data_IF_687613558609
#
_entry.id   IF_687613558609
#
_cell.length_a   1.000
_cell.length_b   1.000
_cell.length_c   1.000
_cell.angle_alpha   90.00
_cell.angle_beta   90.00
_cell.angle_gamma   90.00
#
_symmetry.space_group_name_H-M   'P 1'
#
loop_
_entity.id
_entity.type
_entity.pdbx_description
1 polymer ?
#
# COMPACT_ATOMS: atom_id res chain seq x y z
N UNK A 1 8.14 -0.49 -7.18
CA UNK A 1 7.43 -1.71 -5.95
C UNK A 1 7.58 -3.00 -7.07
N UNK A 2 8.55 -4.25 -6.30
CA UNK A 2 8.81 -5.37 -6.96
C UNK A 2 7.44 -6.50 -6.65
N UNK A 3 7.43 -6.99 -7.87
CA UNK A 3 6.41 -7.73 -8.42
C UNK A 3 5.95 -8.35 -6.95
N UNK A 4 6.27 -9.11 -6.26
CA UNK A 4 6.49 -9.50 -4.81
C UNK A 4 5.58 -8.76 -3.48
N UNK A 5 6.01 -7.57 -3.36
CA UNK A 5 5.40 -6.30 -2.57
C UNK A 5 3.66 -5.55 -3.38
N UNK A 6 3.64 -6.33 -4.40
CA UNK A 6 1.95 -6.29 -5.45
C UNK A 6 1.25 -7.11 -4.69
N UNK A 7 2.16 -8.57 -4.49
CA UNK A 7 0.84 -9.29 -4.37
C UNK A 7 0.72 -9.86 -3.34
N UNK A 8 1.52 -8.68 -2.44
CA UNK A 8 1.49 -8.76 -0.36
C UNK A 8 0.31 -7.41 -0.17
N UNK A 9 0.09 -6.90 -1.54
CA UNK A 9 -1.36 -5.60 -1.38
C UNK A 9 -2.45 -5.68 -2.45
N UNK A 10 -3.08 -7.24 -2.01
CA UNK A 10 -4.42 -7.86 -2.82
C UNK A 10 -5.24 -6.54 -2.70
N UNK A 11 -5.12 -5.78 -1.92
CA UNK A 11 -6.30 -4.95 -1.81
C UNK A 11 -6.74 -4.16 -2.51
N UNK A 12 -5.57 -3.29 -3.16
CA UNK A 12 -5.31 -2.30 -3.83
C UNK A 12 -4.49 -2.48 -4.94
N UNK A 13 -6.55 -2.61 -6.07
CA UNK A 13 -6.49 -2.79 -7.55
C UNK A 13 -5.78 -1.45 -8.17
N UNK A 14 -5.53 -0.55 -7.27
CA UNK A 14 -4.96 0.71 -7.81
C UNK A 14 -3.43 0.42 -8.42
N UNK A 15 -2.79 -0.73 -7.64
CA UNK A 15 -1.19 -1.36 -8.05
C UNK A 15 -0.96 -2.06 -8.81
N UNK A 16 -2.59 -2.31 -9.85
CA UNK A 16 -2.41 -3.81 -10.88
C UNK A 16 -2.48 -2.94 -11.96
N UNK A 17 -2.03 -3.69 -13.24
CA UNK A 17 -1.94 -3.42 -14.63
C UNK A 17 -3.40 -3.76 -14.85
N UNK A 18 -3.80 -2.43 -15.57
CA UNK A 18 -5.00 -3.02 -16.61
C UNK A 18 -4.52 -3.05 -17.84
N UNK A 19 -3.85 -2.46 -18.46
CA UNK A 19 -2.78 -2.88 -19.83
C UNK A 19 -1.85 -2.05 -19.88
N UNK A 20 -0.94 -2.44 -20.59
CA UNK A 20 0.58 -2.00 -21.14
C UNK A 20 1.36 -2.93 -19.97
N UNK A 21 2.40 -1.97 -19.53
CA UNK A 21 3.26 -2.77 -18.56
C UNK A 21 3.77 -1.44 -17.33
N UNK A 22 4.25 -2.37 -16.32
CA UNK A 22 5.21 -1.07 -15.57
C UNK A 22 6.35 -0.90 -15.82
N UNK A 23 6.53 0.29 -15.85
CA UNK A 23 8.12 1.22 -16.14
C UNK A 23 9.41 0.40 -15.68
N UNK A 24 9.71 0.49 -16.84
CA UNK A 24 11.18 0.13 -16.91
C UNK A 24 12.32 1.06 -17.39
N UNK A 25 11.85 1.97 -18.10
CA UNK A 25 12.59 3.02 -18.65
C UNK A 25 12.70 4.11 -18.05
N UNK A 26 14.05 5.07 -17.88
CA UNK A 26 13.82 6.59 -17.45
C UNK A 26 12.54 7.25 -17.39
N UNK A 27 11.80 7.43 -18.53
CA UNK A 27 10.67 8.34 -19.25
C UNK A 27 9.52 7.15 -19.01
N UNK A 28 9.29 6.40 -18.52
CA UNK A 28 8.36 5.45 -18.70
C UNK A 28 7.12 6.27 -17.51
N UNK A 29 5.89 6.19 -17.41
CA UNK A 29 4.69 6.05 -16.51
C UNK A 29 3.80 4.76 -16.43
N UNK A 30 3.35 4.75 -15.47
CA UNK A 30 2.35 3.98 -15.52
C UNK A 30 1.14 4.30 -14.55
N UNK A 31 -0.43 4.93 -14.81
CA UNK A 31 -1.25 5.17 -13.80
C UNK A 31 -2.57 5.10 -14.04
N UNK A 32 -3.55 5.16 -12.92
CA UNK A 32 -4.40 4.56 -13.52
C UNK A 32 -5.28 6.58 -14.72
N UNK A 33 -6.54 6.38 -15.00
CA UNK A 33 -6.91 6.75 -16.15
C UNK A 33 -7.14 8.72 -15.44
N UNK A 34 -7.82 8.17 -14.30
CA UNK A 34 -7.95 9.23 -13.36
C UNK A 34 -6.86 10.33 -12.80
N UNK A 35 -5.83 9.68 -12.52
CA UNK A 35 -4.66 10.41 -12.92
C UNK A 35 -4.50 11.36 -13.79
N UNK A 36 -4.17 10.76 -14.78
CA UNK A 36 -3.96 11.54 -16.28
C UNK A 36 -5.29 12.38 -16.51
N UNK A 37 -6.61 12.17 -16.33
CA UNK A 37 -7.62 13.14 -16.78
C UNK A 37 -6.94 14.12 -15.37
N UNK A 38 -6.91 14.10 -14.39
CA UNK A 38 -6.52 15.13 -13.15
C UNK A 38 -5.36 16.33 -14.00
N UNK A 39 -4.22 15.19 -14.48
CA UNK A 39 -3.31 16.43 -15.28
C UNK A 39 -3.47 16.85 -16.62
N UNK A 40 -5.09 17.06 -17.07
CA UNK A 40 -5.17 17.47 -18.19
C UNK A 40 -5.37 16.48 -19.69
N UNK A 41 -5.27 15.63 -19.23
CA UNK A 41 -5.00 14.37 -20.60
C UNK A 41 -6.10 13.62 -20.52
N UNK A 42 -7.12 13.40 -21.11
CA UNK A 42 -8.55 12.83 -21.08
C UNK A 42 -7.79 11.35 -22.03
N UNK A 43 -8.62 10.46 -22.29
CA UNK A 43 -8.62 9.72 -23.02
C UNK A 43 -6.92 8.83 -23.53
N UNK A 44 -6.41 8.95 -22.50
CA UNK A 44 -4.56 8.65 -22.35
C UNK A 44 -4.49 6.88 -22.57
N UNK A 45 -3.33 6.63 -23.85
CA UNK A 45 -3.18 5.23 -24.09
C UNK A 45 -2.10 4.97 -24.05
N UNK A 46 -1.52 3.56 -23.59
CA UNK A 46 -0.34 2.93 -23.79
C UNK A 46 0.47 3.66 -25.11
N UNK A 47 1.73 3.95 -24.55
CA UNK A 47 2.20 4.22 -25.56
C UNK A 47 2.09 6.15 -26.21
N UNK A 48 1.23 6.61 -25.85
CA UNK A 48 0.91 8.34 -25.90
C UNK A 48 2.10 8.98 -24.85
N UNK A 49 2.47 10.19 -25.36
CA UNK A 49 3.15 10.80 -24.32
C UNK A 49 2.62 11.81 -23.71
N UNK A 50 3.43 12.22 -22.33
CA UNK A 50 2.77 12.95 -21.41
C UNK A 50 3.60 14.01 -20.92
N UNK A 51 3.23 15.09 -20.38
CA UNK A 51 4.40 15.85 -20.19
C UNK A 51 3.75 16.29 -18.59
N UNK A 52 4.67 16.04 -17.76
CA UNK A 52 4.01 15.95 -16.27
C UNK A 52 4.85 16.78 -15.34
N UNK A 53 4.76 17.55 -14.28
CA UNK A 53 5.45 18.46 -13.56
C UNK A 53 5.22 17.20 -12.28
N UNK A 54 6.71 17.22 -11.81
CA UNK A 54 7.14 16.87 -10.77
C UNK A 54 8.31 16.87 -9.76
N UNK A 55 8.25 16.27 -8.70
CA UNK A 55 9.57 17.10 -7.82
C UNK A 55 10.20 15.81 -7.00
N UNK A 56 11.22 15.46 -7.07
CA UNK A 56 11.95 14.32 -6.21
C UNK A 56 11.89 14.46 -4.49
N UNK A 57 11.14 15.40 -4.00
CA UNK A 57 11.06 16.06 -2.38
C UNK A 57 10.08 16.72 -2.14
N UNK A 58 10.05 16.63 -0.74
CA UNK A 58 9.31 18.01 -0.22
C UNK A 58 9.51 19.53 -0.39
N UNK A 59 10.79 19.12 -0.46
CA UNK A 59 11.73 20.43 -0.78
C UNK A 59 12.51 21.07 -2.18
N UNK A 60 12.62 19.77 -2.91
CA UNK A 60 13.08 19.64 -4.54
C UNK A 60 12.13 21.25 -4.89
N UNK A 61 12.68 21.59 -6.39
CA UNK A 61 11.64 22.73 -7.07
C UNK A 61 11.03 21.30 -8.25
N UNK A 62 9.70 21.87 -8.57
CA UNK A 62 9.17 21.66 -9.84
C UNK A 62 10.05 21.37 -10.81
N UNK A 63 10.24 19.83 -11.40
CA UNK A 63 10.79 19.84 -12.83
C UNK A 63 9.09 19.28 -13.66
N UNK A 64 9.32 19.62 -14.96
CA UNK A 64 8.87 19.36 -16.17
C UNK A 64 10.03 18.53 -17.30
N UNK A 65 8.96 17.27 -17.78
CA UNK A 65 9.36 16.52 -18.42
C UNK A 65 8.40 15.45 -19.20
N UNK A 66 8.70 15.49 -19.96
CA UNK A 66 7.60 14.15 -21.06
C UNK A 66 8.11 12.62 -20.34
N UNK A 67 6.96 12.16 -20.31
CA UNK A 67 7.17 10.51 -20.04
C UNK A 67 6.17 9.47 -21.26
N UNK A 68 6.26 8.67 -21.38
CA UNK A 68 5.75 7.51 -22.37
C UNK A 68 4.89 6.91 -21.61
N UNK A 69 3.53 6.58 -21.95
CA UNK A 69 2.54 5.90 -20.87
C UNK A 69 2.77 4.36 -21.44
N UNK A 70 3.48 3.76 -20.41
CA UNK A 70 3.48 2.24 -20.54
C UNK A 70 2.68 1.44 -19.59
N UNK A 71 1.90 2.11 -19.15
CA UNK A 71 0.94 1.55 -18.58
C UNK A 71 0.10 2.07 -18.41
N UNK A 72 -1.60 1.52 -17.72
CA UNK A 72 -2.84 1.98 -17.12
C UNK A 72 -3.24 1.22 -15.84
N UNK A 73 -3.08 1.67 -15.00
CA UNK A 73 -3.49 0.72 -13.83
C UNK A 73 -5.09 1.17 -13.34
N UNK A 74 -5.76 0.10 -12.94
CA UNK A 74 -7.02 0.40 -12.48
C UNK A 74 -7.13 1.13 -11.56
N UNK A 75 -8.24 1.93 -11.83
CA UNK A 75 -8.36 3.44 -11.30
C UNK A 75 -9.09 3.01 -9.66
N UNK A 76 -9.06 3.66 -8.71
CA UNK A 76 -9.57 3.71 -7.25
C UNK A 76 -11.20 3.42 -7.40
N UNK A 77 -11.74 2.88 -6.81
CA UNK A 77 -13.17 2.58 -6.37
C UNK A 77 -13.81 4.18 -5.94
N UNK A 78 -14.71 4.75 -6.41
CA UNK A 78 -15.21 5.95 -6.12
C UNK A 78 -15.83 6.55 -5.09
N UNK A 79 -15.70 4.98 -4.06
CA UNK A 79 -16.08 5.36 -2.59
C UNK A 79 -14.69 5.87 -1.64
N UNK A 80 -14.11 5.77 -2.07
CA UNK A 80 -12.52 6.60 -1.17
C UNK A 80 -12.45 8.05 -1.11
N UNK A 81 -13.03 8.31 0.15
CA UNK A 81 -12.57 9.68 0.10
C UNK A 81 -11.78 10.75 0.26
N UNK A 82 -10.50 10.02 -0.41
CA UNK A 82 -8.68 10.60 0.04
C UNK A 82 -8.29 10.21 -1.47
N UNK A 83 -8.34 11.24 -2.24
CA UNK A 83 -8.24 11.33 -3.54
C UNK A 83 -6.54 11.23 -3.83
N UNK A 84 -5.67 10.22 -2.96
CA UNK A 84 -4.24 9.76 -3.27
C UNK A 84 -3.95 9.34 -4.87
N UNK A 85 -3.96 9.41 -6.38
CA UNK A 85 -3.62 8.91 -6.92
C UNK A 85 -2.10 8.47 -7.25
N UNK A 86 -2.27 6.98 -7.78
CA UNK A 86 -1.07 6.22 -7.56
C UNK A 86 -0.23 6.45 -9.19
N UNK A 87 1.33 6.86 -8.89
CA UNK A 87 1.73 6.67 -10.45
C UNK A 87 2.90 5.70 -9.89
N UNK A 88 3.51 4.89 -10.65
CA UNK A 88 4.76 4.62 -10.82
C UNK A 88 5.49 4.65 -11.89
N UNK A 89 7.12 5.42 -11.42
CA UNK A 89 7.92 5.64 -12.28
C UNK A 89 8.57 4.29 -12.19
N UNK A 90 9.81 4.19 -13.13
CA UNK A 90 10.60 3.09 -13.23
C UNK A 90 12.07 3.07 -12.56
N UNK A 91 12.72 2.37 -11.72
CA UNK A 91 13.79 2.54 -10.81
C UNK A 91 14.83 3.45 -11.09
N UNK A 92 15.45 3.22 -12.57
CA UNK A 92 15.97 4.14 -13.02
C UNK A 92 15.85 5.39 -12.61
N UNK A 93 14.33 6.23 -13.12
CA UNK A 93 14.34 7.61 -12.92
C UNK A 93 14.27 8.00 -11.27
N UNK A 94 13.64 6.56 -10.43
CA UNK A 94 14.33 7.14 -8.98
C UNK A 94 15.51 7.06 -8.36
N UNK A 95 16.47 6.16 -8.89
CA UNK A 95 18.16 6.37 -8.49
C UNK A 95 18.60 7.81 -9.17
N UNK A 96 18.01 8.27 -10.35
CA UNK A 96 18.46 9.68 -10.73
C UNK A 96 18.11 11.00 -10.11
N UNK A 97 16.56 10.76 -9.90
CA UNK A 97 16.38 12.09 -9.23
C UNK A 97 16.10 11.96 -8.04
N UNK A 98 15.65 10.96 -7.19
CA UNK A 98 16.02 10.99 -5.51
C UNK A 98 17.23 10.87 -4.97
N UNK A 99 17.82 11.97 -4.20
CA UNK A 99 19.11 12.13 -3.46
C UNK A 99 19.11 10.64 -2.60
N UNK A 100 20.29 9.96 -2.10
CA UNK A 100 20.45 8.91 -1.95
C UNK A 100 19.32 9.12 -0.03
N UNK A 101 19.96 10.01 0.28
CA UNK A 101 19.37 10.20 1.69
C UNK A 101 18.04 10.77 1.73
N UNK A 102 17.57 11.24 0.96
CA UNK A 102 15.93 11.26 0.63
C UNK A 102 15.28 9.76 0.11
N UNK A 103 15.72 8.79 -0.35
CA UNK A 103 14.98 7.62 -0.29
C UNK A 103 14.57 7.10 0.45
N UNK A 104 13.43 6.75 0.35
CA UNK A 104 12.40 5.59 1.54
C UNK A 104 12.07 4.24 0.54
N UNK A 105 12.39 3.50 1.53
CA UNK A 105 11.53 1.74 1.04
C UNK A 105 11.25 1.30 2.13
N UNK A 106 9.99 0.67 1.36
CA UNK A 106 9.39 0.20 2.20
C UNK A 106 9.35 -1.65 1.97
N UNK A 107 9.49 -2.25 2.99
CA UNK A 107 9.95 -3.66 2.70
C UNK A 107 8.66 -4.13 3.67
N UNK A 108 7.85 -4.94 2.56
CA UNK A 108 6.92 -5.77 2.45
C UNK A 108 7.21 -7.37 2.85
N UNK A 109 6.44 -7.96 4.16
CA UNK A 109 6.60 -9.29 4.17
C UNK A 109 5.29 -9.64 5.26
N UNK A 110 5.18 -11.15 5.13
CA UNK A 110 4.59 -12.00 6.33
C UNK A 110 5.00 -12.71 6.96
N UNK A 111 4.55 -13.13 8.60
CA UNK A 111 4.91 -13.73 9.26
C UNK A 111 4.23 -15.30 9.13
N UNK A 112 5.16 -16.66 8.73
CA UNK A 112 4.56 -17.96 8.67
C UNK A 112 3.88 -17.68 10.23
N UNK A 113 2.94 -19.19 9.64
CA UNK A 113 1.93 -19.58 10.62
C UNK A 113 2.48 -19.92 12.14
N UNK A 114 3.63 -20.32 12.10
CA UNK A 114 4.33 -20.71 13.18
C UNK A 114 4.80 -20.08 14.12
N UNK A 115 4.61 -18.03 13.64
CA UNK A 115 5.02 -17.10 14.85
C UNK A 115 3.97 -16.77 15.32
N UNK A 116 3.20 -17.82 15.43
CA UNK A 116 2.20 -17.39 16.84
C UNK A 116 1.51 -16.36 17.38
N UNK A 117 1.57 -15.07 15.95
CA UNK A 117 1.09 -13.60 16.28
C UNK A 117 -0.35 -13.58 17.00
N UNK A 118 -0.89 -12.59 18.30
CA UNK A 118 -1.65 -12.60 18.33
C UNK A 118 -2.25 -11.00 19.09
N UNK A 119 -3.10 -10.15 18.91
CA UNK A 119 -3.23 -9.51 19.79
C UNK A 119 -2.94 -9.38 21.01
N UNK A 120 -2.16 -10.09 22.21
CA UNK A 120 -1.85 -10.47 23.31
C UNK A 120 0.20 -10.00 23.28
N UNK A 121 0.75 -10.60 22.43
CA UNK A 121 1.86 -10.84 22.10
C UNK A 121 2.66 -9.63 20.79
N UNK A 122 1.51 -9.00 20.11
CA UNK A 122 2.35 -8.20 18.47
C UNK A 122 3.54 -7.15 19.32
N UNK A 123 3.39 -6.49 20.17
CA UNK A 123 4.06 -5.51 20.51
C UNK A 123 5.39 -6.27 20.76
N UNK A 124 5.48 -7.59 21.34
CA UNK A 124 6.70 -8.27 21.25
C UNK A 124 7.43 -8.57 20.15
N UNK A 125 6.28 -8.90 18.98
CA UNK A 125 6.59 -9.37 17.79
C UNK A 125 7.48 -7.71 17.02
N UNK A 126 6.81 -6.58 17.22
CA UNK A 126 7.11 -5.47 16.54
C UNK A 126 8.52 -5.81 17.08
N UNK A 127 8.88 -5.52 18.20
CA UNK A 127 10.14 -5.24 19.03
C UNK A 127 11.40 -6.27 18.41
N UNK A 128 11.31 -7.46 18.92
CA UNK A 128 11.50 -8.41 18.00
C UNK A 128 12.15 -8.37 16.03
N UNK A 129 11.26 -7.62 15.80
CA UNK A 129 10.95 -7.50 14.06
C UNK A 129 12.03 -6.45 14.18
N UNK A 130 12.34 -5.07 14.74
CA UNK A 130 12.96 -4.20 14.61
C UNK A 130 14.24 -4.07 15.01
N UNK A 131 14.70 -4.86 16.61
CA UNK A 131 15.70 -5.37 17.08
C UNK A 131 16.14 -6.40 15.78
N UNK A 132 15.93 -6.92 15.10
CA UNK A 132 16.35 -7.84 14.09
C UNK A 132 17.05 -7.35 12.80
N UNK A 133 15.92 -6.24 12.29
CA UNK A 133 15.81 -5.54 10.91
C UNK A 133 17.12 -3.82 11.22
N UNK A 134 17.80 -3.74 12.65
CA UNK A 134 18.54 -2.41 12.83
C UNK A 134 17.64 -0.93 13.22
N UNK A 135 16.27 -1.38 12.93
CA UNK A 135 15.29 -0.15 12.38
C UNK A 135 14.46 0.17 13.97
N UNK A 136 14.24 1.05 14.26
CA UNK A 136 13.02 1.72 15.61
C UNK A 136 11.80 1.08 15.02
N UNK A 137 11.17 0.82 16.41
CA UNK A 137 9.59 0.24 16.46
C UNK A 137 8.54 0.83 15.97
N UNK A 138 9.11 2.22 15.85
CA UNK A 138 7.82 3.39 14.79
C UNK A 138 7.95 3.06 13.31
N UNK A 139 8.94 2.56 12.94
CA UNK A 139 9.62 1.95 11.77
C UNK A 139 8.76 0.41 11.25
N UNK A 140 7.89 -0.03 11.96
CA UNK A 140 7.45 -1.17 11.91
C UNK A 140 6.04 -1.18 11.58
N UNK A 141 5.33 -0.94 10.69
CA UNK A 141 4.24 -1.10 10.22
C UNK A 141 3.27 -1.91 10.31
N UNK A 142 2.25 -2.74 10.96
CA UNK A 142 1.06 -3.46 10.91
C UNK A 142 -0.21 -3.40 10.38
N UNK A 143 -0.48 -4.56 9.66
CA UNK A 143 -1.94 -4.72 9.16
C UNK A 143 -2.70 -4.24 10.48
N UNK A 144 -3.29 -2.69 10.47
CA UNK A 144 -4.48 -2.84 11.13
C UNK A 144 -5.57 -3.43 11.21
N UNK A 145 -6.15 -3.30 9.81
CA UNK A 145 -7.41 -4.40 9.50
C UNK A 145 -6.97 -6.09 9.60
N UNK A 146 -6.06 -6.38 9.78
CA UNK A 146 -5.91 -7.91 9.57
C UNK A 146 -6.18 -8.27 11.68
N UNK A 147 -5.53 -7.06 11.97
CA UNK A 147 -5.36 -7.08 13.32
C UNK A 147 -6.65 -6.95 14.30
N UNK A 148 -7.44 -5.89 13.55
CA UNK A 148 -9.16 -5.74 13.92
C UNK A 148 -10.16 -6.72 13.65
N UNK A 149 -9.84 -7.50 12.49
CA UNK A 149 -10.99 -8.43 11.87
C UNK A 149 -10.69 -9.78 12.03
N UNK A 150 -9.42 -10.43 12.34
CA UNK A 150 -8.91 -11.70 12.09
C UNK A 150 -8.06 -11.82 13.53
N UNK A 151 -7.81 -11.24 14.32
CA UNK A 151 -6.68 -11.51 15.73
C UNK A 151 -7.82 -11.08 16.84
N UNK A 152 -8.63 -9.96 16.81
CA UNK A 152 -9.43 -9.52 17.61
C UNK A 152 -11.11 -10.25 17.61
N UNK A 153 -11.57 -10.76 18.73
CA UNK A 153 -12.67 -11.30 18.94
C UNK A 153 -13.58 -10.22 18.43
N UNK A 154 -14.88 -10.39 17.57
CA UNK A 154 -15.77 -9.21 17.68
C UNK A 154 -16.08 -8.99 18.94
N UNK A 155 -16.72 -8.01 19.54
CA UNK A 155 -17.25 -7.37 20.98
C UNK A 155 -18.58 -8.07 20.48
N UNK A 156 -19.01 -8.14 19.81
CA UNK A 156 -20.74 -9.21 19.36
C UNK A 156 -20.55 -9.78 19.64
N UNK A 157 -19.57 -10.92 19.11
CA UNK A 157 -19.37 -12.18 19.52
C UNK A 157 -19.49 -12.69 21.21
N UNK A 158 -18.70 -11.98 21.89
CA UNK A 158 -18.28 -12.03 23.50
C UNK A 158 -19.67 -11.60 23.95
N UNK A 159 -20.55 -10.74 23.53
CA UNK A 159 -21.60 -10.18 24.03
C UNK A 159 -22.34 -11.40 23.79
N UNK A 160 -22.71 -11.94 23.16
CA UNK A 160 -23.62 -12.82 22.53
C UNK A 160 -23.58 -14.06 23.15
N UNK A 161 -21.70 -14.81 23.31
CA UNK A 161 -21.88 -15.87 24.15
C UNK A 161 -22.09 -15.38 25.68
N UNK A 162 -21.57 -14.38 26.06
CA UNK A 162 -22.18 -14.07 27.62
C UNK A 162 -23.20 -13.65 28.22
N UNK A 163 -24.25 -13.45 27.10
CA UNK A 163 -25.57 -13.30 27.34
C UNK A 163 -26.39 -14.89 27.19
N UNK A 164 -26.01 -16.12 26.15
CA UNK A 164 -26.02 -17.16 26.46
C UNK A 164 -25.75 -18.00 27.50
N UNK A 165 -24.26 -17.51 28.32
CA UNK A 165 -23.90 -18.16 29.33
C UNK A 165 -24.69 -18.12 30.20
N UNK A 166 -25.09 -16.64 30.38
CA UNK A 166 -26.02 -16.25 32.02
C UNK A 166 -27.37 -16.82 31.60
N UNK A 167 -27.95 -16.86 30.46
CA UNK A 167 -28.97 -17.54 30.33
C UNK A 167 -29.24 -19.05 30.69
N UNK A 168 -28.16 -19.49 29.95
CA UNK A 168 -28.21 -21.45 30.57
C UNK A 168 -28.17 -20.82 32.14
N UNK A 169 -26.97 -20.31 33.03
CA UNK A 169 -26.99 -20.32 34.29
C UNK A 169 -28.27 -20.12 34.78
N UNK A 170 -28.98 -18.93 34.34
CA UNK A 170 -30.68 -18.45 34.82
C UNK A 170 -31.44 -19.01 34.90
N UNK A 171 -31.57 -20.36 33.78
CA UNK A 171 -32.39 -21.26 33.93
C UNK A 171 -31.89 -23.00 34.32
N UNK A 172 -30.96 -22.79 34.85
CA UNK A 172 -30.66 -24.20 35.22
C UNK A 172 -30.44 -24.63 36.61
N UNK A 173 -31.15 -23.24 37.02
CA UNK A 173 -31.34 -23.12 39.34
C UNK A 173 -32.94 -23.33 38.61
#
# INVERSE_FOLDING_TARGET
MDETARKMLPYNKEYELKEGKYPEKMQEIAAGRAFFSEMGYDDVKVGDTVTLDYRAGMQSEYKSEEFVVSGILYDRDEYTIEASYVAFGSQEFYDEHVAENDRQYNIYFTLNDSANVSMNNIDSVIKQIAAACGIEEKNVIVNDLYLQWVLQPSYETIAVCGVLILAIVLFSV
#
